data_IF_583441583092
#
_entry.id   IF_583441583092
#
_cell.length_a   1.000
_cell.length_b   1.000
_cell.length_c   1.000
_cell.angle_alpha   90.00
_cell.angle_beta   90.00
_cell.angle_gamma   90.00
#
_symmetry.space_group_name_H-M   'P 1'
#
loop_
_entity.id
_entity.type
_entity.pdbx_description
1 polymer ?
#
# COMPACT_ATOMS: atom_id res chain seq x y z
N UNK A 1 -10.53 -18.97 -29.10
CA UNK A 1 -10.76 -18.50 -28.03
C UNK A 1 -9.37 -17.63 -27.41
N UNK A 2 -9.60 -16.59 -26.14
CA UNK A 2 -8.73 -16.00 -26.38
C UNK A 2 -7.49 -16.45 -25.16
N UNK A 3 -6.96 -17.13 -25.27
CA UNK A 3 -5.50 -17.11 -24.14
C UNK A 3 -4.47 -15.81 -24.74
N UNK A 4 -4.31 -15.13 -23.99
CA UNK A 4 -3.63 -14.09 -23.62
C UNK A 4 -4.28 -13.05 -23.74
N UNK A 5 -4.86 -12.51 -22.42
CA UNK A 5 -4.69 -11.39 -21.43
C UNK A 5 -3.56 -11.44 -20.63
N UNK A 6 -2.25 -10.84 -21.72
CA UNK A 6 -0.89 -10.33 -21.40
C UNK A 6 -1.93 -9.40 -20.28
N UNK A 7 -0.86 -9.24 -19.35
CA UNK A 7 -1.05 -8.44 -17.90
C UNK A 7 -0.28 -6.71 -18.48
N UNK A 8 -1.22 -6.86 -19.65
CA UNK A 8 -0.51 -5.18 -20.29
C UNK A 8 -1.05 -4.16 -19.45
N UNK A 9 -1.88 -3.97 -18.27
CA UNK A 9 -2.58 -3.07 -17.45
C UNK A 9 -1.85 -2.22 -16.76
N UNK A 10 -0.17 -3.50 -16.34
CA UNK A 10 0.15 -3.04 -15.32
C UNK A 10 1.89 -2.47 -15.92
N UNK A 11 1.97 -2.51 -16.79
CA UNK A 11 3.05 -2.16 -17.94
C UNK A 11 2.90 -0.43 -18.08
N UNK A 12 2.18 0.27 -17.57
CA UNK A 12 1.69 1.48 -17.64
C UNK A 12 2.53 2.51 -16.84
N UNK A 13 3.16 1.66 -15.33
CA UNK A 13 3.77 2.93 -14.39
C UNK A 13 4.59 2.42 -13.75
N UNK A 14 5.78 1.38 -14.41
CA UNK A 14 7.15 1.32 -13.29
C UNK A 14 7.77 2.41 -13.59
N UNK A 15 7.86 3.58 -13.34
CA UNK A 15 8.46 4.94 -13.14
C UNK A 15 9.57 4.29 -11.84
N UNK A 16 11.08 3.99 -11.99
CA UNK A 16 11.92 4.02 -10.78
C UNK A 16 11.25 5.10 -9.51
N UNK A 17 10.75 6.21 -10.09
CA UNK A 17 10.26 7.19 -9.25
C UNK A 17 9.24 6.91 -8.37
N UNK A 18 8.33 6.56 -8.95
CA UNK A 18 7.02 5.58 -8.08
C UNK A 18 7.20 4.75 -7.17
N UNK A 19 7.74 3.88 -7.72
CA UNK A 19 8.66 3.04 -6.56
C UNK A 19 9.42 3.41 -5.43
N UNK A 20 10.36 4.39 -5.53
CA UNK A 20 11.20 4.74 -4.94
C UNK A 20 9.74 6.09 -3.80
N UNK A 21 8.99 6.04 -4.47
CA UNK A 21 8.08 7.15 -3.87
C UNK A 21 6.90 5.94 -2.91
N UNK A 22 6.54 4.58 -3.32
CA UNK A 22 6.01 4.24 -2.57
C UNK A 22 6.61 3.66 -1.60
N UNK A 23 7.99 2.71 -1.79
CA UNK A 23 8.67 2.66 -0.46
C UNK A 23 9.01 3.50 0.79
N UNK A 24 9.34 4.87 -0.28
CA UNK A 24 9.11 5.67 1.07
C UNK A 24 7.90 6.11 1.92
N UNK A 25 7.02 5.92 1.49
CA UNK A 25 5.62 5.85 1.63
C UNK A 25 5.48 4.86 2.86
N UNK A 26 5.74 3.37 2.55
CA UNK A 26 5.57 2.25 2.94
C UNK A 26 5.96 1.98 4.36
N UNK A 27 7.71 2.71 4.63
CA UNK A 27 8.42 2.93 5.58
C UNK A 27 7.78 3.83 6.54
N UNK A 28 7.40 5.00 6.20
CA UNK A 28 6.64 6.12 7.49
C UNK A 28 5.18 5.33 7.60
N UNK A 29 4.53 4.81 6.42
CA UNK A 29 3.34 3.84 7.52
C UNK A 29 3.66 2.37 8.64
N UNK A 30 4.47 1.97 7.96
CA UNK A 30 5.21 0.82 8.98
C UNK A 30 5.16 1.41 10.11
N UNK A 31 6.31 2.24 10.54
CA UNK A 31 6.22 3.14 11.69
C UNK A 31 5.23 3.38 12.57
N UNK A 32 4.45 4.32 11.90
CA UNK A 32 3.02 4.30 12.77
C UNK A 32 2.36 3.53 12.57
N UNK A 33 2.20 2.30 12.70
CA UNK A 33 1.45 1.13 12.67
C UNK A 33 2.24 0.48 14.32
N UNK A 34 3.21 0.74 13.27
CA UNK A 34 4.10 -0.43 15.03
C UNK A 34 4.34 0.27 15.77
N UNK A 35 4.11 1.86 16.07
CA UNK A 35 4.20 2.52 17.18
C UNK A 35 2.82 3.19 17.34
N UNK A 36 1.67 2.62 17.10
CA UNK A 36 0.04 2.85 17.72
C UNK A 36 -0.37 2.82 18.63
N UNK A 37 -1.36 3.13 19.11
CA UNK A 37 -1.47 3.18 20.83
C UNK A 37 -1.79 1.78 20.99
N UNK A 38 -3.06 1.51 19.55
CA UNK A 38 -4.03 0.34 19.67
C UNK A 38 -4.13 -0.07 18.38
N UNK A 39 -4.43 -1.00 18.40
CA UNK A 39 -5.12 -1.65 16.51
C UNK A 39 -6.00 -1.34 16.19
N UNK A 40 -7.03 -0.62 16.51
CA UNK A 40 -7.81 0.25 16.18
C UNK A 40 -7.12 1.82 15.54
N UNK A 41 -6.43 2.24 16.06
CA UNK A 41 -5.24 3.66 15.45
C UNK A 41 -4.14 3.25 14.53
N UNK A 42 -3.90 2.12 14.72
CA UNK A 42 -3.15 1.26 13.87
C UNK A 42 -4.17 1.24 12.43
N UNK A 43 -5.32 0.70 12.25
CA UNK A 43 -6.37 0.31 11.49
C UNK A 43 -6.34 2.13 10.80
N UNK A 44 -6.87 3.39 11.47
CA UNK A 44 -7.26 4.54 10.87
C UNK A 44 -5.79 4.95 10.16
N UNK A 45 -4.61 4.88 10.69
CA UNK A 45 -3.68 4.90 9.67
C UNK A 45 -3.26 4.80 8.66
N UNK A 46 -3.68 3.40 8.32
CA UNK A 46 -3.26 2.73 7.00
C UNK A 46 -4.91 3.17 6.02
N UNK A 47 -5.79 3.22 6.37
CA UNK A 47 -7.35 4.00 6.01
C UNK A 47 -6.57 4.91 5.26
N UNK A 48 -6.31 6.10 6.32
CA UNK A 48 -5.63 7.40 5.56
C UNK A 48 -4.49 7.22 4.72
N UNK A 49 -3.62 6.45 4.82
CA UNK A 49 -1.82 6.64 4.12
C UNK A 49 -2.91 5.98 2.92
N UNK A 50 -3.73 5.11 2.15
CA UNK A 50 -3.96 4.30 1.32
C UNK A 50 -5.44 5.77 0.80
N UNK A 51 -5.98 6.62 1.14
CA UNK A 51 -6.39 7.72 0.64
C UNK A 51 -5.29 8.82 0.40
N UNK A 52 -4.58 9.27 1.05
CA UNK A 52 -3.47 10.02 0.43
C UNK A 52 -2.79 9.66 -0.97
N UNK A 53 -2.58 8.41 -0.99
CA UNK A 53 -1.87 7.50 -2.11
C UNK A 53 -3.13 7.77 -3.43
N UNK A 54 -4.28 7.58 -2.91
CA UNK A 54 -5.47 7.00 -3.88
C UNK A 54 -5.73 8.70 -4.84
N UNK A 55 -4.97 9.74 -3.50
CA UNK A 55 -5.28 11.23 -4.11
C UNK A 55 -4.05 11.47 -5.04
N UNK A 56 -2.61 11.13 -4.60
CA UNK A 56 -1.53 11.39 -5.13
C UNK A 56 -1.64 10.65 -6.68
N UNK A 57 -1.76 9.15 -6.51
CA UNK A 57 -1.72 8.70 -7.75
C UNK A 57 -3.15 8.35 -8.36
N UNK A 58 -2.60 8.87 -9.46
CA UNK A 58 -3.45 8.82 -10.95
C UNK A 58 -4.14 7.94 -11.53
N UNK A 59 -3.84 6.52 -10.70
CA UNK A 59 -4.31 5.24 -11.10
C UNK A 59 -4.34 4.53 -9.74
N UNK A 60 -5.07 3.16 -9.84
CA UNK A 60 -5.45 2.57 -8.88
C UNK A 60 -5.08 1.20 -8.41
N UNK A 61 -3.62 1.34 -9.70
CA UNK A 61 -2.60 0.09 -9.05
C UNK A 61 -1.60 0.43 -7.88
N UNK A 62 -1.03 1.60 -7.86
CA UNK A 62 -0.47 2.15 -6.40
C UNK A 62 -1.20 1.82 -5.44
N UNK A 63 -2.45 2.53 -5.05
CA UNK A 63 -2.88 1.79 -3.80
C UNK A 63 -3.50 0.32 -3.73
N UNK A 64 -3.65 -0.28 -4.39
CA UNK A 64 -3.53 -1.41 -4.38
C UNK A 64 -2.76 -2.24 -3.76
N UNK A 65 -1.16 -1.91 -4.08
CA UNK A 65 -0.15 -2.91 -3.53
C UNK A 65 0.57 -2.14 -2.21
N UNK A 66 -0.04 -1.01 -2.08
CA UNK A 66 0.15 -0.23 -0.94
C UNK A 66 -0.43 -0.87 0.09
N UNK A 67 -2.12 -1.06 0.07
CA UNK A 67 -2.96 -1.87 0.81
C UNK A 67 -2.77 -3.39 1.52
N UNK A 68 -2.32 -3.91 0.17
CA UNK A 68 -2.10 -5.57 0.60
C UNK A 68 -0.63 -5.16 1.44
N UNK A 69 0.45 -4.67 1.28
CA UNK A 69 1.59 -4.28 1.88
C UNK A 69 1.23 -4.10 3.69
N UNK A 70 0.78 -3.15 3.34
CA UNK A 70 0.64 -2.55 4.92
C UNK A 70 -0.56 -3.41 5.95
N UNK A 71 -1.64 -4.43 5.30
CA UNK A 71 -2.66 -5.14 5.89
C UNK A 71 -1.67 -6.36 6.48
N UNK A 72 -0.21 -6.76 5.53
CA UNK A 72 0.55 -7.89 5.38
C UNK A 72 1.67 -7.33 7.06
N UNK A 73 1.62 -5.71 7.13
CA UNK A 73 2.30 -5.23 8.52
C UNK A 73 1.38 -5.51 9.89
N UNK A 74 0.12 -5.05 9.27
CA UNK A 74 -1.01 -4.66 10.52
C UNK A 74 -1.30 -6.42 10.79
N UNK A 75 -1.53 -7.43 10.19
CA UNK A 75 -1.33 -9.08 10.45
C UNK A 75 -0.14 -8.98 11.48
N UNK A 76 1.06 -8.90 10.83
CA UNK A 76 2.30 -9.46 11.96
C UNK A 76 2.08 -8.48 13.27
N UNK A 77 1.89 -7.26 13.49
CA UNK A 77 2.52 -6.94 14.16
C UNK A 77 1.28 -6.86 15.54
N UNK A 78 -0.43 -6.52 14.80
CA UNK A 78 -1.15 -6.92 15.63
C UNK A 78 -2.42 -7.69 16.24
N UNK A 79 -2.61 -8.53 14.93
CA UNK A 79 -3.56 -10.12 14.74
C UNK A 79 -2.62 -11.16 15.35
N UNK A 80 -1.65 -11.43 15.48
CA UNK A 80 -0.81 -12.77 15.84
C UNK A 80 -0.39 -12.49 17.14
N UNK A 81 -0.67 -11.63 17.95
CA UNK A 81 -0.73 -11.19 19.41
C UNK A 81 -1.24 -11.80 20.35
#
# INVERSE_FOLDING_TARGET
>A
MLGNLEDERFDGVKSPFDEALIREHCLDIEEKIRTAPSAEKALIIIEDACRELENLCGNDFLPTMLRRQVEDFYQRFWEKG
#
